data_IF_505467216172
#
_entry.id   IF_505467216172
#
_cell.length_a   1.000
_cell.length_b   1.000
_cell.length_c   1.000
_cell.angle_alpha   90.00
_cell.angle_beta   90.00
_cell.angle_gamma   90.00
#
_symmetry.space_group_name_H-M   'P 1'
#
loop_
_entity.id
_entity.type
_entity.pdbx_description
1 polymer ?
#
# COMPACT_ATOMS: atom_id res chain seq x y z
N UNK A 1 -31.62 -0.08 13.25
CA UNK A 1 -30.23 0.08 14.17
C UNK A 1 -28.81 -0.02 13.65
N UNK A 2 -27.92 0.57 13.34
CA UNK A 2 -26.81 0.47 12.34
C UNK A 2 -25.81 -0.36 13.35
N UNK A 3 -25.40 -1.84 13.30
CA UNK A 3 -24.23 -2.58 13.88
C UNK A 3 -23.31 -1.92 13.90
N UNK A 4 -22.25 -0.58 14.97
CA UNK A 4 -21.49 0.60 14.32
C UNK A 4 -20.68 0.27 15.41
N UNK A 5 -20.14 -0.92 16.00
CA UNK A 5 -18.43 -1.30 17.23
C UNK A 5 -18.74 -2.55 16.93
N UNK A 6 -17.09 -3.09 16.46
CA UNK A 6 -16.90 -4.44 16.72
C UNK A 6 -15.51 -4.46 16.61
N UNK A 7 -14.95 -5.44 17.33
CA UNK A 7 -12.99 -5.48 17.06
C UNK A 7 -13.06 -6.95 16.48
N UNK A 8 -11.76 -6.59 15.61
CA UNK A 8 -11.26 -7.57 15.34
C UNK A 8 -9.82 -8.13 16.07
N UNK A 9 -9.36 -9.09 16.34
CA UNK A 9 -8.41 -9.51 17.06
C UNK A 9 -7.62 -11.26 17.04
N UNK A 10 -6.90 -11.43 17.25
CA UNK A 10 -6.14 -12.90 16.75
C UNK A 10 -6.43 -13.70 17.96
N UNK A 11 -6.64 -14.62 18.33
CA UNK A 11 -7.35 -15.62 19.08
C UNK A 11 -6.25 -16.96 18.98
N UNK A 12 -6.60 -17.40 20.33
CA UNK A 12 -6.27 -18.91 20.35
C UNK A 12 -7.31 -19.99 19.62
N UNK A 13 -6.94 -21.13 19.21
CA UNK A 13 -7.69 -21.89 18.74
C UNK A 13 -8.21 -22.68 19.32
N UNK A 14 -7.36 -23.43 20.09
CA UNK A 14 -8.03 -24.40 21.17
C UNK A 14 -9.03 -23.41 21.70
N UNK A 15 -9.00 -22.25 22.25
CA UNK A 15 -10.22 -21.45 23.33
C UNK A 15 -11.20 -21.02 22.37
N UNK A 16 -11.08 -20.20 21.13
CA UNK A 16 -11.92 -20.22 20.11
C UNK A 16 -12.68 -21.15 18.54
N UNK A 17 -11.56 -22.06 19.09
CA UNK A 17 -12.53 -23.33 18.03
C UNK A 17 -14.29 -23.49 17.41
N UNK A 18 -14.68 -23.61 18.58
CA UNK A 18 -16.17 -23.93 18.19
C UNK A 18 -16.95 -22.19 17.79
N UNK A 19 -16.19 -20.95 17.97
CA UNK A 19 -17.09 -20.00 17.76
C UNK A 19 -16.84 -19.61 16.14
N UNK A 20 -14.98 -20.02 15.51
CA UNK A 20 -14.45 -19.74 14.54
C UNK A 20 -15.01 -20.53 13.98
N UNK A 21 -15.60 -22.37 13.89
CA UNK A 21 -16.61 -22.91 13.21
C UNK A 21 -17.74 -22.74 12.82
N UNK A 22 -18.40 -22.13 13.98
CA UNK A 22 -19.39 -21.47 13.97
C UNK A 22 -20.00 -20.98 12.48
N UNK A 23 -18.99 -19.74 12.55
CA UNK A 23 -19.33 -18.95 11.44
C UNK A 23 -18.49 -19.24 10.45
N UNK A 24 -17.85 -20.14 9.97
CA UNK A 24 -17.65 -21.11 8.87
C UNK A 24 -18.53 -22.02 8.62
N UNK A 25 -18.95 -22.51 8.92
CA UNK A 25 -20.45 -22.98 9.28
C UNK A 25 -21.39 -22.61 8.54
N UNK A 26 -21.91 -21.64 9.02
CA UNK A 26 -22.74 -20.60 8.45
C UNK A 26 -22.59 -19.80 7.30
N UNK A 27 -21.12 -19.26 6.98
CA UNK A 27 -20.69 -18.96 5.90
C UNK A 27 -20.80 -19.68 4.96
N UNK A 28 -19.91 -20.80 4.61
CA UNK A 28 -19.33 -21.88 4.08
C UNK A 28 -20.23 -23.00 3.35
N UNK A 29 -20.35 -23.51 4.67
CA UNK A 29 -21.45 -24.59 4.44
C UNK A 29 -23.41 -24.58 4.13
N UNK A 30 -23.66 -23.63 4.99
CA UNK A 30 -25.13 -22.96 4.74
C UNK A 30 -25.62 -22.36 3.48
N UNK A 31 -24.70 -20.75 3.91
CA UNK A 31 -24.90 -19.95 2.97
C UNK A 31 -24.39 -20.45 1.40
N UNK A 32 -23.24 -20.91 1.48
CA UNK A 32 -22.23 -21.08 -0.12
C UNK A 32 -22.39 -22.75 -0.37
N UNK A 33 -22.97 -23.48 0.06
CA UNK A 33 -23.26 -24.87 0.12
C UNK A 33 -21.70 -25.66 -0.32
N UNK A 34 -20.49 -25.28 0.60
CA UNK A 34 -19.43 -25.42 0.79
C UNK A 34 -19.41 -26.61 1.44
N UNK A 35 -19.10 -28.49 0.64
CA UNK A 35 -19.14 -29.59 1.57
C UNK A 35 -18.17 -29.10 3.42
N UNK A 36 -18.98 -29.63 4.18
CA UNK A 36 -18.29 -29.81 5.17
C UNK A 36 -16.67 -30.38 5.52
N UNK A 37 -16.48 -31.23 4.66
CA UNK A 37 -15.22 -31.90 4.80
C UNK A 37 -14.17 -31.02 4.10
N UNK A 38 -14.06 -30.19 3.17
CA UNK A 38 -13.48 -29.30 2.49
C UNK A 38 -13.68 -28.44 3.26
N UNK A 39 -14.22 -27.68 3.77
CA UNK A 39 -14.57 -26.79 4.90
C UNK A 39 -13.73 -26.74 6.43
N UNK A 40 -13.20 -28.05 7.09
CA UNK A 40 -12.24 -28.36 8.30
C UNK A 40 -11.49 -29.57 7.54
N UNK A 41 -10.07 -28.55 7.49
CA UNK A 41 -8.93 -29.42 7.29
C UNK A 41 -8.14 -29.40 9.08
N UNK A 42 -7.04 -29.79 8.52
CA UNK A 42 -5.98 -30.20 9.27
C UNK A 42 -5.37 -28.98 9.70
N UNK A 43 -5.24 -28.12 9.04
CA UNK A 43 -4.42 -27.02 8.99
C UNK A 43 -4.65 -26.27 10.48
N UNK A 44 -5.80 -26.27 10.89
CA UNK A 44 -6.90 -24.96 11.94
C UNK A 44 -5.75 -24.90 13.33
N UNK A 45 -5.23 -25.97 13.63
CA UNK A 45 -3.83 -25.88 14.87
C UNK A 45 -3.06 -25.35 14.91
N UNK A 46 -2.64 -24.96 13.73
CA UNK A 46 -1.01 -24.75 12.93
C UNK A 46 -0.97 -23.15 13.00
N UNK A 47 -2.40 -22.81 12.82
CA UNK A 47 -2.80 -21.31 11.82
C UNK A 47 -2.95 -19.98 12.56
N UNK A 48 -2.45 -19.02 12.41
CA UNK A 48 -3.15 -17.74 13.28
C UNK A 48 -4.71 -17.63 12.69
N UNK A 49 -5.55 -17.30 13.75
CA UNK A 49 -6.59 -17.40 13.81
C UNK A 49 -7.02 -16.16 13.97
N UNK A 50 -8.20 -15.23 13.67
CA UNK A 50 -8.74 -13.97 14.16
C UNK A 50 -10.37 -13.95 14.11
N UNK A 51 -10.57 -13.57 14.93
CA UNK A 51 -12.33 -13.58 15.01
C UNK A 51 -12.50 -11.93 15.50
N UNK A 52 -13.81 -11.94 14.86
CA UNK A 52 -14.64 -10.67 15.23
C UNK A 52 -15.82 -10.38 15.99
N UNK A 53 -15.85 -9.71 16.94
CA UNK A 53 -17.12 -9.52 17.85
C UNK A 53 -17.80 -8.43 17.89
N UNK A 54 -18.72 -8.62 18.40
CA UNK A 54 -19.30 -7.06 18.30
C UNK A 54 -19.17 -6.50 19.94
N UNK A 55 -19.51 -5.45 20.13
CA UNK A 55 -19.13 -5.06 21.43
C UNK A 55 -20.18 -6.05 22.74
N UNK A 56 -21.30 -6.71 22.43
CA UNK A 56 -21.54 -7.45 23.71
C UNK A 56 -21.05 -8.82 23.46
N UNK A 57 -19.92 -8.70 22.78
CA UNK A 57 -19.04 -10.34 22.75
C UNK A 57 -19.54 -11.30 21.63
N UNK A 58 -20.68 -10.95 20.78
CA UNK A 58 -21.14 -12.08 20.21
C UNK A 58 -19.82 -12.17 18.86
N UNK A 59 -19.69 -13.28 18.72
CA UNK A 59 -18.90 -14.08 17.18
C UNK A 59 -19.84 -13.32 15.67
N UNK A 60 -18.79 -12.52 14.74
CA UNK A 60 -19.58 -11.95 13.92
C UNK A 60 -18.59 -12.34 12.68
N UNK A 61 -17.44 -12.55 12.79
CA UNK A 61 -16.87 -13.14 11.70
C UNK A 61 -15.36 -13.35 12.45
N UNK A 62 -15.09 -14.43 10.62
CA UNK A 62 -13.39 -15.07 11.09
C UNK A 62 -12.44 -15.33 9.94
N UNK A 63 -11.44 -15.17 10.29
CA UNK A 63 -10.27 -15.62 9.20
C UNK A 63 -9.17 -16.40 9.53
N UNK A 64 -8.29 -16.86 8.51
CA UNK A 64 -7.63 -17.44 8.73
C UNK A 64 -6.26 -17.34 8.32
N UNK A 65 -4.61 -17.33 9.00
CA UNK A 65 -3.87 -17.67 8.16
C UNK A 65 -2.73 -18.63 8.42
N UNK A 66 -2.47 -18.96 7.44
CA UNK A 66 -1.81 -20.71 7.66
C UNK A 66 -0.03 -19.74 7.09
N UNK A 67 0.39 -20.38 8.40
CA UNK A 67 1.98 -20.05 7.94
C UNK A 67 2.56 -20.59 6.40
N UNK A 68 3.94 -20.19 6.13
CA UNK A 68 4.60 -20.33 5.11
C UNK A 68 4.99 -21.77 5.13
N UNK A 69 4.84 -22.85 4.11
CA UNK A 69 6.01 -24.24 4.41
C UNK A 69 7.27 -23.98 2.97
N UNK A 70 7.65 -25.14 2.82
CA UNK A 70 9.04 -25.46 1.49
C UNK A 70 8.60 -24.79 0.41
N UNK A 71 6.82 -25.02 0.16
CA UNK A 71 6.75 -25.06 -0.92
C UNK A 71 5.29 -23.62 -1.51
N UNK A 72 4.65 -23.23 -0.23
CA UNK A 72 3.78 -22.09 -0.21
C UNK A 72 4.34 -21.26 0.51
N UNK A 73 3.87 -19.64 0.06
CA UNK A 73 4.22 -18.72 1.17
C UNK A 73 3.11 -18.72 2.18
N UNK A 74 3.00 -17.80 2.81
CA UNK A 74 2.04 -17.32 3.90
C UNK A 74 0.38 -17.42 3.56
N UNK A 75 -0.30 -17.80 3.60
CA UNK A 75 -1.86 -17.62 2.73
C UNK A 75 -3.10 -16.89 3.71
N UNK A 76 -3.95 -16.07 3.88
CA UNK A 76 -4.82 -16.17 4.41
C UNK A 76 -6.20 -16.58 3.98
N UNK A 77 -7.13 -17.70 4.65
CA UNK A 77 -8.17 -18.15 4.02
C UNK A 77 -9.11 -17.81 5.14
N UNK A 78 -10.32 -18.48 4.83
CA UNK A 78 -11.58 -19.04 5.86
C UNK A 78 -11.69 -17.87 6.10
N UNK A 79 -11.57 -16.47 5.21
CA UNK A 79 -12.67 -14.98 5.53
C UNK A 79 -13.76 -15.34 5.80
N UNK A 80 -14.39 -15.55 6.40
CA UNK A 80 -16.07 -15.16 6.34
C UNK A 80 -16.48 -14.09 7.91
N UNK A 81 -17.70 -13.48 6.97
CA UNK A 81 -18.50 -12.42 7.80
C UNK A 81 -19.77 -12.46 7.36
N UNK A 82 -20.82 -12.83 9.17
CA UNK A 82 -22.17 -13.15 9.09
C UNK A 82 -22.69 -12.27 8.29
N UNK A 83 -23.91 -12.35 7.39
CA UNK A 83 -24.44 -11.52 6.72
C UNK A 83 -24.93 -10.60 7.09
N UNK A 84 -25.57 -10.19 8.18
CA UNK A 84 -26.01 -8.92 9.00
C UNK A 84 -25.24 -8.23 9.11
N UNK A 85 -23.64 -8.79 9.26
CA UNK A 85 -21.85 -7.50 9.44
C UNK A 85 -21.30 -7.01 8.37
N UNK A 86 -21.93 -7.96 7.35
CA UNK A 86 -21.41 -7.29 6.02
C UNK A 86 -21.45 -6.14 5.50
N UNK A 87 -20.50 -5.55 4.78
CA UNK A 87 -20.50 -4.04 4.29
C UNK A 87 -20.64 -2.96 5.43
N UNK A 88 -19.45 -3.70 6.55
CA UNK A 88 -20.11 -2.77 7.92
C UNK A 88 -18.18 -2.96 7.94
N UNK A 89 -17.31 -2.78 7.65
CA UNK A 89 -15.93 -3.10 7.73
C UNK A 89 -15.34 -4.21 8.10
N UNK A 90 -16.04 -5.28 8.50
CA UNK A 90 -15.64 -6.28 9.60
C UNK A 90 -14.42 -6.98 8.83
N UNK A 91 -14.65 -7.37 7.98
CA UNK A 91 -14.04 -8.06 6.92
C UNK A 91 -12.08 -7.45 7.15
N UNK A 92 -12.60 -5.81 6.09
CA UNK A 92 -11.49 -5.37 6.36
C UNK A 92 -10.68 -5.06 7.44
N UNK A 93 -11.33 -5.29 8.84
CA UNK A 93 -10.74 -4.91 10.10
C UNK A 93 -10.02 -6.32 10.61
N UNK A 94 -10.74 -7.43 10.42
CA UNK A 94 -10.16 -8.83 10.25
C UNK A 94 -8.89 -9.20 9.13
N UNK A 95 -9.05 -8.96 7.94
CA UNK A 95 -7.67 -8.80 6.75
C UNK A 95 -6.93 -7.87 7.77
N UNK A 96 -6.59 -6.79 7.89
CA UNK A 96 -6.25 -5.77 8.66
C UNK A 96 -5.02 -6.41 9.95
N UNK A 97 -6.10 -7.23 10.73
CA UNK A 97 -5.15 -8.01 12.26
C UNK A 97 -4.50 -9.67 11.51
N UNK A 98 -4.92 -9.92 10.49
CA UNK A 98 -3.93 -10.95 10.10
C UNK A 98 -3.17 -10.25 9.39
N UNK A 99 -2.95 -9.22 8.37
CA UNK A 99 -1.90 -8.89 7.86
C UNK A 99 -0.77 -8.40 8.96
N UNK A 100 -1.34 -7.69 10.16
CA UNK A 100 -0.64 -7.35 11.33
C UNK A 100 0.22 -8.65 11.91
N UNK A 101 -0.47 -9.87 12.05
CA UNK A 101 -0.20 -11.11 12.58
C UNK A 101 1.54 -11.78 11.51
N UNK A 102 0.72 -11.36 10.23
CA UNK A 102 1.67 -11.77 8.90
C UNK A 102 3.22 -11.00 9.22
N UNK A 103 3.11 -9.78 9.37
CA UNK A 103 4.08 -8.55 9.41
C UNK A 103 5.04 -8.97 10.93
N UNK A 104 4.11 -9.08 12.06
CA UNK A 104 4.87 -9.23 13.32
C UNK A 104 6.10 -10.73 13.43
N UNK A 105 5.47 -11.43 12.17
CA UNK A 105 6.01 -13.18 11.76
C UNK A 105 7.78 -12.53 11.01
N UNK A 106 7.75 -11.97 10.74
CA UNK A 106 8.53 -11.51 9.64
C UNK A 106 8.63 -11.93 8.23
N UNK A 107 6.92 -12.38 7.80
CA UNK A 107 6.38 -12.90 6.50
C UNK A 107 6.49 -11.43 5.95
N UNK A 108 7.30 -11.94 4.28
CA UNK A 108 7.32 -11.08 3.65
C UNK A 108 6.62 -10.48 2.49
N UNK A 109 5.42 -12.06 2.17
CA UNK A 109 4.44 -11.88 1.53
C UNK A 109 3.37 -12.55 1.68
N UNK A 110 2.15 -12.64 1.71
CA UNK A 110 1.19 -13.30 1.76
C UNK A 110 0.37 -13.42 0.21
N UNK A 111 -0.12 -14.44 0.26
CA UNK A 111 -1.21 -14.80 -1.29
C UNK A 111 -2.58 -15.40 -0.03
N UNK A 112 -3.69 -15.24 -1.21
CA UNK A 112 -5.34 -15.78 -0.71
C UNK A 112 -5.87 -16.14 -2.35
N UNK A 113 -6.92 -16.97 -2.07
CA UNK A 113 -8.04 -17.39 -3.59
C UNK A 113 -9.17 -16.72 -3.16
N UNK A 114 -8.83 -15.45 -3.83
CA UNK A 114 -10.25 -14.88 -3.65
C UNK A 114 -11.30 -15.39 -4.56
N UNK A 115 -12.54 -15.73 -4.11
CA UNK A 115 -13.87 -15.92 -4.86
C UNK A 115 -14.11 -14.44 -5.55
N UNK A 116 -14.63 -14.58 -6.70
CA UNK A 116 -15.14 -13.99 -7.92
C UNK A 116 -15.67 -12.61 -7.41
N UNK A 117 -16.68 -12.22 -6.46
CA UNK A 117 -17.32 -11.60 -5.86
C UNK A 117 -16.14 -10.90 -4.72
N UNK A 118 -15.50 -11.63 -4.18
CA UNK A 118 -14.51 -10.84 -3.58
C UNK A 118 -13.32 -10.23 -3.85
N UNK A 119 -12.80 -10.27 -5.42
CA UNK A 119 -11.74 -9.31 -5.93
C UNK A 119 -11.52 -8.02 -5.55
N UNK A 120 -12.60 -7.75 -5.95
CA UNK A 120 -12.72 -5.96 -5.53
C UNK A 120 -12.27 -5.48 -4.24
N UNK A 121 -12.54 -6.38 -3.14
CA UNK A 121 -12.43 -6.11 -1.87
C UNK A 121 -10.68 -5.91 -1.60
N UNK A 122 -10.03 -7.28 -2.29
CA UNK A 122 -8.86 -7.19 -1.95
C UNK A 122 -8.31 -6.41 -2.86
N UNK A 123 -8.22 -6.30 -3.61
CA UNK A 123 -7.52 -5.16 -4.57
C UNK A 123 -7.47 -3.69 -3.93
N UNK A 124 -8.87 -3.20 -3.25
CA UNK A 124 -8.61 -2.01 -2.52
C UNK A 124 -8.01 -2.23 -1.12
N UNK A 125 -7.56 -3.47 -0.60
CA UNK A 125 -6.56 -3.83 -0.14
C UNK A 125 -5.51 -3.85 0.13
N UNK A 126 -4.72 -3.55 -1.37
CA UNK A 126 -3.70 -3.96 -1.63
C UNK A 126 -2.77 -4.89 -2.68
N UNK A 127 -3.65 -5.97 -2.31
CA UNK A 127 -3.80 -7.43 -3.43
C UNK A 127 -3.39 -7.23 -4.14
N UNK A 128 -2.72 -7.95 -5.31
CA UNK A 128 -2.49 -7.70 -7.03
C UNK A 128 -3.00 -9.64 -7.55
N UNK A 129 -4.01 -9.42 -8.45
CA UNK A 129 -4.14 -10.71 -8.96
C UNK A 129 -2.91 -11.22 -9.64
N UNK A 130 -2.69 -13.15 -9.40
CA UNK A 130 -1.79 -13.23 -10.52
C UNK A 130 -2.17 -14.85 -10.86
N UNK A 131 -2.03 -15.56 -11.50
CA UNK A 131 -2.28 -17.08 -12.59
C UNK A 131 -3.40 -16.35 -13.13
N UNK A 132 -4.21 -17.55 -13.94
CA UNK A 132 -5.51 -17.92 -14.60
C UNK A 132 -6.43 -17.72 -13.78
N UNK A 133 -7.74 -17.24 -13.68
CA UNK A 133 -9.10 -17.77 -12.72
C UNK A 133 -9.40 -19.19 -12.80
N UNK A 134 -9.68 -19.90 -11.87
CA UNK A 134 -9.76 -21.57 -11.65
C UNK A 134 -11.06 -21.49 -11.18
N UNK A 135 -11.64 -22.87 -11.35
CA UNK A 135 -13.07 -23.14 -10.66
C UNK A 135 -12.79 -24.14 -9.10
N UNK A 136 -13.23 -24.03 -7.88
CA UNK A 136 -12.83 -24.49 -7.15
C UNK A 136 -14.14 -24.49 -6.10
N UNK A 137 -14.66 -25.59 -5.92
CA UNK A 137 -15.92 -26.02 -5.35
C UNK A 137 -16.72 -25.54 -5.89
N UNK A 138 -17.15 -25.37 -7.17
CA UNK A 138 -18.35 -24.79 -7.90
C UNK A 138 -18.41 -23.30 -7.99
N UNK A 139 -17.46 -23.03 -7.09
CA UNK A 139 -16.59 -21.23 -7.08
C UNK A 139 -15.57 -21.18 -8.17
N UNK A 140 -15.89 -19.49 -8.92
CA UNK A 140 -14.56 -19.31 -9.37
C UNK A 140 -13.75 -17.91 -8.66
N UNK A 141 -12.90 -18.56 -8.54
CA UNK A 141 -11.71 -18.16 -7.97
C UNK A 141 -10.56 -17.33 -8.69
N UNK A 142 -9.64 -16.30 -8.08
CA UNK A 142 -8.80 -15.44 -8.61
C UNK A 142 -7.51 -15.68 -7.41
N UNK A 143 -6.53 -16.07 -7.88
CA UNK A 143 -5.10 -16.14 -6.76
C UNK A 143 -4.81 -14.84 -6.22
N UNK A 144 -4.73 -13.94 -5.36
CA UNK A 144 -4.16 -12.66 -5.18
C UNK A 144 -2.90 -12.52 -4.42
N UNK A 145 -2.38 -12.10 -3.97
CA UNK A 145 -1.01 -11.64 -3.50
C UNK A 145 -0.40 -10.22 -2.98
N UNK A 146 -0.22 -10.16 -1.66
CA UNK A 146 0.26 -9.13 -1.07
C UNK A 146 1.32 -9.20 -0.51
N UNK A 147 2.70 -8.51 -0.68
CA UNK A 147 4.21 -8.28 -0.28
C UNK A 147 3.78 -7.64 1.00
N UNK A 148 4.28 -8.06 2.38
CA UNK A 148 4.06 -7.36 3.44
C UNK A 148 5.19 -6.36 3.91
N UNK A 149 6.48 -6.51 3.74
CA UNK A 149 7.35 -6.40 4.35
C UNK A 149 8.59 -6.56 3.42
N UNK A 150 9.80 -5.77 3.71
CA UNK A 150 10.93 -5.74 2.84
C UNK A 150 10.92 -4.81 1.60
N UNK A 151 11.71 -3.70 1.90
CA UNK A 151 12.08 -3.02 0.40
C UNK A 151 12.40 -4.06 -0.80
N UNK A 152 11.56 -3.66 -1.38
CA UNK A 152 11.69 -4.26 -3.12
C UNK A 152 13.18 -3.83 -3.46
N UNK A 153 13.92 -4.21 -4.44
CA UNK A 153 15.22 -4.04 -4.62
C UNK A 153 14.28 -3.01 -6.25
N UNK A 154 15.03 -2.11 -6.33
CA UNK A 154 14.76 -1.54 -7.93
C UNK A 154 15.88 -1.56 -8.73
N UNK A 155 16.00 -2.21 -9.77
CA UNK A 155 17.45 -2.61 -10.67
C UNK A 155 17.07 -1.68 -11.79
N UNK A 156 16.37 -1.11 -12.49
CA UNK A 156 15.91 -0.14 -13.90
C UNK A 156 14.89 0.72 -13.76
N UNK A 157 14.93 1.61 -14.93
CA UNK A 157 13.72 2.59 -14.99
C UNK A 157 12.65 2.47 -15.14
N UNK A 158 11.97 1.31 -15.08
CA UNK A 158 10.70 0.92 -15.25
C UNK A 158 10.31 0.11 -14.27
N UNK A 159 10.88 -0.28 -12.82
CA UNK A 159 11.05 -0.79 -11.96
C UNK A 159 10.70 1.12 -10.74
N UNK A 160 11.54 1.18 -11.30
CA UNK A 160 11.85 2.94 -11.02
C UNK A 160 10.46 4.15 -11.39
N UNK A 161 10.05 3.54 -12.54
CA UNK A 161 8.58 4.24 -12.83
C UNK A 161 7.19 3.56 -11.75
N UNK A 162 7.19 2.01 -12.44
CA UNK A 162 6.46 1.65 -11.38
C UNK A 162 6.13 2.21 -10.21
N UNK A 163 7.31 2.10 -8.96
CA UNK A 163 7.43 2.37 -8.02
C UNK A 163 7.06 3.88 -7.87
N UNK A 164 7.48 5.06 -8.49
CA UNK A 164 7.02 6.32 -8.64
C UNK A 164 5.64 6.31 -8.35
N UNK A 165 5.12 5.56 -9.87
CA UNK A 165 3.47 5.83 -9.67
C UNK A 165 2.94 5.32 -8.34
N UNK A 166 3.24 4.05 -8.30
CA UNK A 166 2.39 3.21 -6.85
C UNK A 166 2.39 4.29 -5.55
N UNK A 167 3.52 5.15 -5.59
CA UNK A 167 3.91 5.77 -4.27
C UNK A 167 2.83 7.04 -4.65
N UNK A 168 2.40 7.67 -5.70
CA UNK A 168 2.35 8.79 -5.83
C UNK A 168 1.11 8.81 -5.70
N UNK A 169 0.41 7.83 -6.24
CA UNK A 169 -1.08 7.17 -6.50
C UNK A 169 -1.45 6.59 -5.41
N UNK A 170 -0.32 6.39 -4.54
CA UNK A 170 -1.44 5.69 -3.04
C UNK A 170 -0.98 6.90 -2.06
N UNK A 171 -0.62 8.04 -2.23
CA UNK A 171 -0.78 9.65 -1.31
C UNK A 171 -1.83 9.77 -1.02
N UNK A 172 -2.38 10.46 0.00
CA UNK A 172 -3.40 10.69 0.64
C UNK A 172 -3.56 12.71 0.44
N UNK A 173 -2.28 13.12 1.02
CA UNK A 173 -2.33 14.22 1.16
C UNK A 173 -0.74 15.24 1.07
N UNK A 174 0.14 13.93 0.79
CA UNK A 174 1.43 14.84 0.84
C UNK A 174 2.72 13.90 0.38
N UNK A 175 2.99 14.19 -0.90
CA UNK A 175 4.11 13.81 -1.83
C UNK A 175 5.57 14.63 -1.51
N UNK A 176 6.85 13.72 -0.89
CA UNK A 176 8.14 14.53 -0.77
C UNK A 176 8.60 13.88 -1.92
N UNK A 177 9.29 15.00 -2.82
CA UNK A 177 10.85 14.74 -3.90
C UNK A 177 11.77 15.08 -3.75
N UNK A 178 12.93 14.85 -3.41
CA UNK A 178 14.05 14.89 -3.30
C UNK A 178 14.81 14.21 -4.71
N UNK A 179 15.59 15.29 -5.24
CA UNK A 179 16.00 14.73 -6.75
C UNK A 179 17.54 15.98 -6.86
N UNK A 180 18.40 15.03 -7.60
CA UNK A 180 19.22 16.19 -8.16
C UNK A 180 19.13 17.55 -9.08
N UNK A 181 18.57 16.70 -10.41
CA UNK A 181 18.08 17.66 -11.19
C UNK A 181 16.78 17.07 -11.65
N UNK A 182 15.77 16.67 -11.10
CA UNK A 182 14.42 16.10 -11.49
C UNK A 182 14.17 14.74 -12.25
N UNK A 183 15.43 14.13 -12.43
CA UNK A 183 15.57 12.98 -12.84
C UNK A 183 14.71 12.32 -14.52
N UNK A 184 15.75 12.89 -15.66
CA UNK A 184 14.94 12.72 -17.00
C UNK A 184 15.00 11.30 -17.06
N UNK A 185 13.48 11.02 -17.53
CA UNK A 185 12.83 9.55 -18.25
C UNK A 185 12.31 9.25 -16.75
N UNK A 186 12.56 9.58 -15.41
CA UNK A 186 11.49 9.19 -14.26
C UNK A 186 10.29 10.17 -14.21
N UNK A 187 10.78 11.01 -13.83
CA UNK A 187 9.34 12.05 -13.41
C UNK A 187 8.88 12.62 -14.73
N UNK A 188 9.60 12.83 -15.98
CA UNK A 188 8.72 12.93 -16.93
C UNK A 188 8.60 11.90 -17.99
N UNK A 189 8.32 10.32 -17.39
CA UNK A 189 7.66 9.24 -17.75
C UNK A 189 6.00 9.26 -17.37
N UNK A 190 5.22 8.93 -18.39
CA UNK A 190 4.02 9.05 -18.29
C UNK A 190 2.96 8.82 -17.23
N UNK A 191 3.43 7.53 -17.06
CA UNK A 191 2.96 6.91 -15.52
C UNK A 191 2.60 7.87 -14.43
N UNK A 192 3.95 8.37 -14.04
CA UNK A 192 4.27 9.21 -12.94
C UNK A 192 3.77 10.70 -13.56
N UNK A 193 3.70 11.17 -14.63
CA UNK A 193 3.12 12.73 -14.70
C UNK A 193 1.88 12.36 -14.52
N UNK A 194 1.02 11.35 -15.05
CA UNK A 194 -0.45 11.25 -14.70
C UNK A 194 -0.82 10.49 -13.40
N UNK A 195 0.14 10.08 -12.64
CA UNK A 195 -0.18 9.75 -10.98
C UNK A 195 -0.12 11.15 -10.38
N UNK A 196 0.74 11.73 -10.72
CA UNK A 196 1.02 13.24 -10.42
C UNK A 196 -0.20 14.27 -10.63
N UNK A 197 -0.85 14.13 -11.86
CA UNK A 197 -1.97 14.51 -12.35
C UNK A 197 -3.12 14.82 -11.27
N UNK A 198 -3.59 12.97 -11.44
CA UNK A 198 -4.66 12.81 -10.87
C UNK A 198 -4.24 13.42 -8.93
N UNK A 199 -3.36 12.84 -8.47
CA UNK A 199 -3.54 13.04 -6.97
C UNK A 199 -3.53 14.49 -7.01
N UNK A 200 -3.33 15.50 -8.20
CA UNK A 200 -3.18 16.94 -7.99
C UNK A 200 -4.42 17.75 -8.04
N UNK A 201 -5.04 16.84 -9.23
CA UNK A 201 -6.64 17.03 -8.96
C UNK A 201 -8.08 16.39 -8.40
N UNK A 202 -6.99 15.50 -7.46
CA UNK A 202 -8.48 14.98 -6.11
C UNK A 202 -8.99 15.36 -5.83
N UNK A 203 -8.86 17.02 -5.72
CA UNK A 203 -9.57 18.00 -4.87
C UNK A 203 -9.73 17.94 -2.87
N UNK A 204 -8.71 16.88 -2.58
CA UNK A 204 -8.04 16.73 -1.39
C UNK A 204 -7.57 17.24 -0.81
N UNK A 205 -6.86 18.43 -0.64
CA UNK A 205 -5.80 19.48 -0.56
C UNK A 205 -4.49 19.08 -0.28
N UNK A 206 -4.03 17.81 -1.10
CA UNK A 206 -2.91 17.27 -1.55
C UNK A 206 -1.85 18.41 -1.82
N UNK A 207 -0.37 18.10 -1.43
CA UNK A 207 0.79 19.51 -1.32
C UNK A 207 1.70 17.83 -2.09
N UNK A 208 2.60 18.61 -3.51
CA UNK A 208 4.14 17.44 -3.54
C UNK A 208 4.93 19.26 -3.72
N UNK A 209 5.76 18.45 -2.78
CA UNK A 209 7.14 19.24 -2.29
C UNK A 209 7.99 18.86 -3.04
N UNK A 210 8.92 19.50 -3.97
CA UNK A 210 9.91 19.19 -4.61
C UNK A 210 11.14 20.08 -4.33
N UNK A 211 12.63 19.08 -3.60
CA UNK A 211 13.71 19.59 -3.35
C UNK A 211 14.66 19.39 -4.39
N UNK A 212 15.33 20.33 -5.20
CA UNK A 212 16.26 20.06 -6.33
C UNK A 212 17.62 20.82 -5.67
N UNK A 213 18.74 19.93 -6.09
CA UNK A 213 20.17 20.46 -5.78
C UNK A 213 20.59 20.86 -7.33
N UNK A 214 19.94 20.85 -8.76
CA UNK A 214 21.01 21.29 -9.34
C UNK A 214 18.55 22.25 -10.25
N UNK A 215 18.76 23.13 -9.79
CA UNK A 215 17.56 23.76 -9.68
C UNK A 215 17.36 24.19 -11.38
N UNK A 216 18.40 24.44 -11.97
CA UNK A 216 18.73 25.04 -13.01
C UNK A 216 18.29 23.61 -14.62
N UNK A 217 18.66 22.54 -14.07
CA UNK A 217 18.51 21.23 -15.03
C UNK A 217 16.69 21.11 -15.39
N UNK A 218 15.92 20.75 -15.02
CA UNK A 218 14.66 21.22 -15.54
C UNK A 218 13.84 21.77 -16.14
N UNK A 219 14.56 23.05 -16.50
CA UNK A 219 14.14 24.32 -16.94
C UNK A 219 15.08 23.54 -18.53
N UNK A 220 15.91 23.42 -18.03
CA UNK A 220 17.38 23.01 -19.49
C UNK A 220 16.35 21.99 -20.16
N UNK A 221 15.75 21.05 -19.29
CA UNK A 221 15.34 19.60 -20.49
C UNK A 221 13.74 19.87 -20.23
N UNK A 222 13.32 21.26 -20.55
CA UNK A 222 12.32 21.22 -20.49
C UNK A 222 10.98 19.84 -19.82
N UNK A 223 11.07 19.39 -18.65
CA UNK A 223 10.86 18.85 -18.09
C UNK A 223 9.03 18.60 -17.90
N UNK A 224 8.14 17.92 -18.55
CA UNK A 224 6.87 17.58 -18.70
C UNK A 224 5.85 17.75 -17.19
N UNK A 225 6.58 17.33 -16.13
CA UNK A 225 6.22 17.65 -14.72
C UNK A 225 6.06 19.22 -14.42
N UNK A 226 7.31 20.47 -14.86
CA UNK A 226 7.19 21.62 -14.83
C UNK A 226 5.98 22.35 -15.40
N UNK A 227 5.63 21.48 -16.50
CA UNK A 227 4.10 22.39 -17.03
C UNK A 227 2.73 21.84 -16.79
N UNK A 228 2.95 21.02 -15.97
CA UNK A 228 2.12 20.39 -14.70
C UNK A 228 1.86 20.82 -13.75
N UNK A 229 2.89 21.42 -13.14
CA UNK A 229 2.97 21.86 -11.71
C UNK A 229 2.44 23.59 -12.24
N UNK A 230 3.27 23.96 -13.08
CA UNK A 230 3.13 25.48 -13.76
C UNK A 230 1.22 25.54 -14.20
N UNK A 231 0.27 24.66 -14.23
CA UNK A 231 -1.25 24.63 -14.33
C UNK A 231 -1.39 24.63 -13.23
N UNK A 232 -1.18 24.30 -12.07
CA UNK A 232 -1.30 23.87 -10.17
C UNK A 232 -0.87 23.79 -9.60
N UNK A 233 -0.16 25.27 -9.32
CA UNK A 233 0.68 25.90 -8.80
C UNK A 233 0.19 26.03 -7.48
N UNK A 234 -0.92 25.61 -7.37
CA UNK A 234 -1.78 25.59 -5.29
C UNK A 234 -1.27 24.33 -4.80
N UNK A 235 -1.04 23.06 -5.79
CA UNK A 235 -0.10 22.20 -5.36
C UNK A 235 1.19 21.84 -5.20
N UNK A 236 1.87 21.98 -6.49
CA UNK A 236 3.16 22.02 -6.77
C UNK A 236 3.82 22.75 -5.91
N UNK A 237 4.83 22.95 -5.00
CA UNK A 237 6.00 23.64 -5.12
C UNK A 237 7.43 23.70 -5.07
N UNK A 238 8.39 23.77 -5.73
CA UNK A 238 10.06 23.76 -5.73
C UNK A 238 10.75 24.16 -4.79
N UNK A 239 11.93 24.20 -4.25
CA UNK A 239 12.80 24.63 -3.66
C UNK A 239 14.36 24.07 -3.93
N UNK A 240 15.36 25.05 -3.81
CA UNK A 240 16.42 24.91 -4.27
C UNK A 240 17.73 24.19 -3.24
N UNK A 241 18.42 23.47 -3.14
CA UNK A 241 18.64 23.21 -1.78
C UNK A 241 20.28 24.24 -1.74
N UNK A 242 20.16 24.85 -0.85
CA UNK A 242 21.24 26.02 -0.67
C UNK A 242 22.55 25.37 0.56
N UNK A 243 21.77 25.00 1.41
CA UNK A 243 22.85 24.72 2.59
C UNK A 243 23.36 23.32 2.11
N UNK A 244 25.29 23.59 2.75
CA UNK A 244 26.60 22.59 1.71
C UNK A 244 25.68 20.73 1.76
N UNK A 245 25.24 20.76 3.36
CA UNK A 245 24.80 19.41 3.97
C UNK A 245 23.77 19.03 2.83
N UNK A 246 22.68 19.65 2.49
CA UNK A 246 21.25 19.12 1.59
C UNK A 246 21.98 19.20 0.37
N UNK A 247 23.15 19.90 -0.51
CA UNK A 247 23.25 20.12 -1.41
C UNK A 247 24.56 19.01 -1.62
N UNK A 248 25.06 18.92 -0.85
CA UNK A 248 26.30 17.57 -0.75
C UNK A 248 25.56 15.68 -0.61
N UNK A 249 24.42 15.52 -0.23
CA UNK A 249 23.72 14.55 -0.13
C UNK A 249 22.92 14.11 -1.13
N UNK A 250 24.36 12.73 -1.61
CA UNK A 250 24.22 11.85 -2.51
C UNK A 250 22.59 11.13 -2.75
N UNK A 251 22.00 11.53 -1.84
CA UNK A 251 20.34 10.41 -2.03
C UNK A 251 19.67 11.32 -2.76
N UNK A 252 18.44 10.37 -3.07
CA UNK A 252 17.37 10.91 -3.59
C UNK A 252 16.45 9.95 -2.94
N UNK A 253 15.28 10.46 -3.27
CA UNK A 253 13.70 9.74 -2.46
C UNK A 253 12.49 10.26 -3.08
N UNK A 254 11.62 9.12 -3.34
CA UNK A 254 10.21 9.69 -2.75
C UNK A 254 9.57 9.06 -2.04
N UNK A 255 8.88 10.06 -1.10
CA UNK A 255 7.81 9.56 -0.08
C UNK A 255 6.44 9.86 -0.07
N UNK A 256 5.52 9.16 0.32
CA UNK A 256 4.09 9.73 0.56
C UNK A 256 3.79 9.56 1.84
N UNK A 257 2.48 10.34 2.24
CA UNK A 257 2.11 10.38 3.76
C UNK A 257 1.21 8.85 4.14
N UNK A 258 1.11 8.00 3.25
CA UNK A 258 0.58 6.92 3.51
C UNK A 258 1.68 5.27 3.71
N UNK A 259 2.82 5.61 3.51
CA UNK A 259 4.00 4.80 4.28
C UNK A 259 4.73 4.41 2.67
N UNK A 260 4.57 4.96 1.86
CA UNK A 260 5.19 4.57 0.29
C UNK A 260 6.57 5.19 0.33
N UNK A 261 7.59 4.73 0.17
CA UNK A 261 8.76 5.38 -0.43
C UNK A 261 9.61 4.31 -1.28
N UNK A 262 10.47 5.35 -2.15
CA UNK A 262 11.16 4.75 -3.19
C UNK A 262 12.66 5.88 -2.87
N UNK A 263 13.86 4.68 -2.25
CA UNK A 263 14.67 5.55 -2.06
C UNK A 263 15.99 5.30 -2.61
N UNK A 264 17.33 5.88 -3.12
CA UNK A 264 18.30 5.71 -3.78
C UNK A 264 19.02 6.38 -3.03
N UNK A 265 20.20 5.75 -2.45
CA UNK A 265 21.37 6.17 -1.74
C UNK A 265 22.36 6.66 -2.77
N UNK A 266 22.39 6.94 -3.95
CA UNK A 266 23.09 7.87 -4.97
C UNK A 266 21.81 8.30 -5.87
N UNK A 267 21.52 9.54 -6.04
CA UNK A 267 20.85 10.14 -7.24
C UNK A 267 20.74 10.35 -8.36
N UNK A 268 22.28 9.84 -8.99
CA UNK A 268 22.46 9.81 -10.40
C UNK A 268 22.78 8.07 -10.85
N UNK A 269 21.83 7.23 -10.23
CA UNK A 269 21.40 5.82 -10.17
C UNK A 269 19.75 5.75 -9.63
N UNK A 270 19.35 4.53 -10.44
CA UNK A 270 18.25 4.41 -10.62
C UNK A 270 17.84 2.92 -9.43
N UNK A 271 19.43 2.72 -9.22
CA UNK A 271 18.99 1.48 -8.67
C UNK A 271 18.95 1.72 -6.45
N UNK A 272 17.70 1.55 -6.49
CA UNK A 272 17.34 1.31 -4.53
C UNK A 272 16.62 0.37 -4.31
N UNK A 273 15.78 0.97 -2.94
CA UNK A 273 14.97 0.39 -2.32
C UNK A 273 13.88 1.36 -2.08
N UNK A 274 12.30 0.07 -2.45
CA UNK A 274 11.09 1.11 -2.40
C UNK A 274 10.25 -0.29 -1.53
N UNK A 275 9.33 0.17 -0.84
CA UNK A 275 8.20 0.00 0.10
C UNK A 275 6.68 0.60 0.08
N UNK A 276 5.92 -0.10 -0.21
CA UNK A 276 4.49 1.15 -0.30
C UNK A 276 3.86 0.98 1.27
N UNK A 277 4.40 0.06 1.94
CA UNK A 277 3.87 -0.11 2.82
C UNK A 277 4.74 0.13 3.92
N UNK A 278 5.27 0.72 4.57
CA UNK A 278 6.50 1.13 5.18
C UNK A 278 6.77 2.72 6.03
N UNK A 279 5.40 2.32 6.56
CA UNK A 279 5.05 3.82 7.56
C UNK A 279 5.83 4.47 8.84
N UNK A 280 7.07 4.05 9.30
CA UNK A 280 8.27 4.20 9.64
C UNK A 280 9.70 4.98 8.96
N UNK A 281 9.90 4.47 8.04
CA UNK A 281 10.45 4.69 7.27
C UNK A 281 10.52 6.19 6.04
N UNK A 282 8.95 5.73 5.83
CA UNK A 282 8.45 6.87 4.73
C UNK A 282 8.29 8.14 6.04
N UNK A 283 8.15 8.08 6.91
CA UNK A 283 7.88 9.10 7.83
C UNK A 283 9.58 9.58 8.13
N UNK A 284 10.67 8.86 8.52
CA UNK A 284 11.74 9.39 8.23
C UNK A 284 12.42 10.31 7.28
N UNK A 285 12.29 9.51 6.22
CA UNK A 285 12.65 10.59 5.16
C UNK A 285 12.00 11.28 4.94
N UNK A 286 10.34 11.72 4.94
CA UNK A 286 9.88 13.05 5.03
C UNK A 286 9.92 13.97 6.00
N UNK A 287 10.46 13.54 7.16
CA UNK A 287 11.04 14.59 8.37
C UNK A 287 12.79 14.87 8.32
N UNK A 288 13.31 14.20 7.54
CA UNK A 288 14.52 14.62 6.90
C UNK A 288 14.24 16.08 5.85
N UNK A 289 13.56 15.40 5.06
CA UNK A 289 13.31 16.68 3.81
C UNK A 289 12.60 17.44 4.42
N UNK A 290 11.51 17.60 5.43
CA UNK A 290 10.95 18.89 5.72
C UNK A 290 11.92 19.62 6.52
N UNK A 291 13.05 19.26 7.29
CA UNK A 291 14.43 20.01 7.50
C UNK A 291 15.20 20.71 6.40
N UNK A 292 15.24 20.29 5.32
CA UNK A 292 16.16 20.35 4.16
C UNK A 292 15.17 21.48 3.76
N UNK A 293 13.63 21.23 3.27
CA UNK A 293 13.17 22.23 3.08
C UNK A 293 13.02 23.42 3.49
N UNK A 294 13.21 23.65 4.80
CA UNK A 294 13.03 24.66 5.47
C UNK A 294 14.35 25.53 5.48
N UNK A 295 15.35 24.93 5.11
CA UNK A 295 16.77 25.66 4.84
C UNK A 295 16.78 26.14 3.69
N UNK A 296 16.08 25.54 2.25
CA UNK A 296 16.20 25.32 1.38
C UNK A 296 15.32 27.05 0.41
N UNK A 297 15.83 27.39 -0.48
CA UNK A 297 15.39 28.73 -1.68
C UNK A 297 14.15 28.27 -2.28
N UNK A 298 13.20 28.96 -2.31
CA UNK A 298 11.97 28.79 -3.54
C UNK A 298 12.84 29.47 -4.54
N UNK A 299 12.02 28.50 -5.75
CA UNK A 299 12.17 28.55 -7.48
C UNK A 299 11.34 29.63 -7.93
N UNK A 300 11.62 31.10 -7.99
CA UNK A 300 9.76 31.71 -8.59
C UNK A 300 10.18 31.26 -9.68
N UNK A 301 11.16 31.01 -10.61
CA UNK A 301 10.80 30.46 -12.07
C UNK A 301 10.30 29.79 -12.39
N UNK A 302 9.84 28.59 -11.62
CA UNK A 302 9.05 27.62 -11.80
C UNK A 302 7.53 27.91 -11.42
N UNK A 303 6.96 28.92 -11.36
CA UNK A 303 5.86 29.39 -10.51
C UNK A 303 5.36 30.14 -11.93
N UNK A 304 3.74 29.58 -12.31
CA UNK A 304 3.26 30.48 -13.31
C UNK A 304 3.75 31.98 -13.55
N UNK A 305 4.43 32.63 -14.46
CA UNK A 305 3.91 34.04 -14.47
C UNK A 305 3.02 34.30 -14.46
N UNK A 306 2.15 35.28 -13.30
CA UNK A 306 0.51 35.63 -13.42
C UNK A 306 0.74 36.76 -14.56
N UNK A 307 -0.01 36.07 -15.43
CA UNK A 307 -0.53 37.13 -16.95
C UNK A 307 -1.69 37.70 -15.93
#
# INVERSE_FOLDING_TARGET
MRPTAFRASAVDYADAKDELHAIRETVFVQEQGVPAEIERDALDPACVHVLARSLDGTPIGTGRLVPPDEREGARIGRMAVLAPWRSHGVGAAMLAALLHEARARDWHEVSLHAQAGAIDFYLRNGFAPYGPRYMEAGIEHQSMRLRLAGASRIAGLDDAIAACAAIVGGARRAVRIRSHALDPGLFDAPPVVEALRRFATAGNGGEVRILLQDAAAPQRAQAPLLALAQRLPSVFAFRAACDPSDRDDPSAFVANDAGGYYFRSLATRLEGETDLAAPGRARLLRGEFDQAWERARPIPEYRALGI
#
